data_IF_864114711979
#
_entry.id   IF_864114711979
#
_cell.length_a   1.000
_cell.length_b   1.000
_cell.length_c   1.000
_cell.angle_alpha   90.00
_cell.angle_beta   90.00
_cell.angle_gamma   90.00
#
_symmetry.space_group_name_H-M   'P 1'
#
loop_
_entity.id
_entity.type
_entity.pdbx_description
1 polymer ?
#
# COMPACT_ATOMS: atom_id res chain seq x y z
N UNK A 1 22.29 -0.64 2.31
CA UNK A 1 20.76 -0.14 1.51
C UNK A 1 20.67 0.74 0.75
N UNK A 2 19.78 0.48 -0.32
CA UNK A 2 19.11 1.32 -1.37
C UNK A 2 19.11 2.60 -1.00
N UNK A 3 20.05 3.70 -1.81
CA UNK A 3 19.43 4.97 -1.37
C UNK A 3 18.52 5.45 -2.18
N UNK A 4 17.15 4.77 -2.05
CA UNK A 4 15.99 5.31 -2.50
C UNK A 4 15.11 5.24 -1.32
N UNK A 5 14.51 6.17 -1.54
CA UNK A 5 13.48 7.09 -0.65
C UNK A 5 12.19 5.52 0.15
N UNK A 6 12.11 5.42 1.17
CA UNK A 6 10.87 4.41 1.67
C UNK A 6 9.60 5.15 1.29
N UNK A 7 9.70 6.47 1.23
CA UNK A 7 8.73 7.17 1.23
C UNK A 7 8.20 7.92 0.01
N UNK A 8 7.55 7.80 -1.19
CA UNK A 8 8.09 8.99 -2.30
C UNK A 8 6.65 8.76 -3.31
N UNK A 9 6.70 10.03 -3.89
CA UNK A 9 5.64 10.73 -4.75
C UNK A 9 6.14 11.22 -5.60
N UNK A 10 6.02 10.38 -6.64
CA UNK A 10 5.93 10.90 -7.99
C UNK A 10 4.77 11.67 -9.11
N UNK A 11 5.33 12.64 -8.57
CA UNK A 11 4.53 14.09 -9.76
C UNK A 11 4.51 14.69 -11.20
N UNK A 12 3.57 14.97 -11.34
CA UNK A 12 3.75 15.54 -13.06
C UNK A 12 2.18 15.46 -13.35
N UNK A 13 2.43 16.43 -14.88
CA UNK A 13 1.40 16.08 -15.77
C UNK A 13 0.79 14.82 -16.35
N UNK A 14 -0.47 14.40 -16.45
CA UNK A 14 -0.97 13.02 -16.84
C UNK A 14 -0.12 12.39 -17.83
N UNK A 15 0.28 11.64 -17.74
CA UNK A 15 0.84 10.82 -19.16
C UNK A 15 2.69 11.03 -19.48
N UNK A 16 3.15 11.62 -18.57
CA UNK A 16 4.42 11.44 -18.16
C UNK A 16 4.95 10.63 -17.71
N UNK A 17 4.51 9.58 -17.28
CA UNK A 17 5.07 7.83 -17.33
C UNK A 17 5.41 7.62 -16.04
N UNK A 18 4.71 8.52 -15.01
CA UNK A 18 5.05 8.17 -13.67
C UNK A 18 4.95 6.64 -12.75
N UNK A 19 4.03 5.89 -13.66
CA UNK A 19 4.04 4.64 -13.22
C UNK A 19 4.66 3.78 -13.77
N UNK A 20 5.47 3.51 -15.42
CA UNK A 20 6.17 3.20 -15.65
C UNK A 20 7.79 3.61 -15.19
N UNK A 21 7.85 4.53 -14.45
CA UNK A 21 9.17 5.01 -13.59
C UNK A 21 9.02 4.33 -12.18
N UNK A 22 7.93 3.86 -12.26
CA UNK A 22 7.86 3.25 -10.56
C UNK A 22 7.94 1.82 -11.35
N UNK A 23 7.54 1.25 -12.05
CA UNK A 23 7.43 -0.35 -12.73
C UNK A 23 9.12 -0.71 -13.15
N UNK A 24 9.61 0.07 -13.82
CA UNK A 24 11.15 0.05 -13.61
C UNK A 24 11.78 -0.26 -12.50
N UNK A 25 11.75 0.97 -11.45
CA UNK A 25 12.63 0.74 -10.45
C UNK A 25 12.03 -0.20 -9.29
N UNK A 26 11.17 -1.12 -9.37
CA UNK A 26 10.20 -2.16 -8.63
C UNK A 26 10.60 -3.55 -9.40
N UNK A 27 11.19 -3.29 -11.07
CA UNK A 27 11.32 -4.52 -11.61
C UNK A 27 11.95 -5.86 -10.62
N UNK A 28 11.80 -6.81 -10.29
CA UNK A 28 11.90 -8.17 -10.22
C UNK A 28 11.65 -7.91 -8.20
N UNK A 29 10.72 -7.26 -7.98
CA UNK A 29 10.45 -6.76 -6.51
C UNK A 29 9.08 -7.20 -6.27
N UNK A 30 8.17 -7.55 -5.25
CA UNK A 30 7.32 -7.49 -4.91
C UNK A 30 6.57 -6.45 -4.71
N UNK A 31 5.00 -6.49 -5.00
CA UNK A 31 4.63 -4.93 -5.31
C UNK A 31 3.18 -5.08 -5.55
N UNK A 32 2.78 -4.35 -3.95
CA UNK A 32 1.47 -4.32 -4.26
C UNK A 32 0.78 -2.82 -4.47
N UNK A 33 -0.09 -2.98 -5.44
CA UNK A 33 -0.54 -1.81 -5.78
C UNK A 33 -1.99 -1.48 -5.89
N UNK A 34 -2.14 -0.19 -5.81
CA UNK A 34 -4.08 0.35 -5.16
C UNK A 34 -3.96 1.42 -6.03
N UNK A 35 -5.28 1.88 -6.40
CA UNK A 35 -5.95 3.39 -6.62
C UNK A 35 -6.57 3.92 -5.69
N UNK A 36 -6.30 5.36 -5.72
CA UNK A 36 -7.26 6.09 -4.48
C UNK A 36 -8.37 6.66 -5.99
N UNK A 37 -9.63 6.81 -5.14
CA UNK A 37 -10.68 7.27 -5.81
C UNK A 37 -11.50 8.03 -4.84
N UNK A 38 -12.05 9.45 -5.20
CA UNK A 38 -12.95 10.06 -4.34
C UNK A 38 -13.81 9.30 -3.45
N UNK A 39 -14.01 7.94 -3.43
CA UNK A 39 -14.74 7.37 -2.72
C UNK A 39 -13.99 6.21 -1.79
N UNK A 40 -12.70 6.38 -1.43
CA UNK A 40 -11.46 5.44 -0.88
C UNK A 40 -12.02 6.92 0.34
N UNK A 41 -11.83 5.06 1.17
CA UNK A 41 -11.35 5.43 2.43
C UNK A 41 -10.76 4.38 3.34
N UNK A 42 -10.83 4.42 4.75
CA UNK A 42 -9.84 3.66 5.50
C UNK A 42 -10.36 2.41 5.30
N UNK A 43 -11.66 1.72 5.36
CA UNK A 43 -11.84 0.55 5.23
C UNK A 43 -11.57 -0.55 3.61
N UNK A 44 -11.93 0.57 2.49
CA UNK A 44 -11.04 0.05 1.35
C UNK A 44 -9.60 0.36 1.01
N UNK A 45 -8.59 0.77 1.96
CA UNK A 45 -7.35 0.88 1.92
C UNK A 45 -6.64 0.24 2.66
N UNK A 46 -7.19 -0.06 3.96
CA UNK A 46 -6.63 -0.83 5.24
C UNK A 46 -7.16 -1.89 5.41
N UNK A 47 -8.57 -2.49 5.80
CA UNK A 47 -9.48 -3.21 5.61
C UNK A 47 -11.03 -3.15 6.72
N UNK A 48 -11.72 -4.21 6.25
CA UNK A 48 -12.93 -4.02 7.14
C UNK A 48 -13.52 -5.26 7.23
N UNK A 49 -14.11 -5.63 8.23
CA UNK A 49 -15.22 -6.59 8.34
C UNK A 49 -16.42 -6.29 6.89
N UNK A 50 -16.01 -7.44 6.53
CA UNK A 50 -17.05 -7.71 5.01
C UNK A 50 -18.05 -9.14 5.19
N UNK A 51 -19.09 -9.00 4.52
CA UNK A 51 -19.73 -9.94 4.62
C UNK A 51 -19.18 -10.98 4.08
N UNK A 52 -19.47 -12.62 4.11
CA UNK A 52 -18.72 -13.52 3.36
C UNK A 52 -19.41 -14.67 3.67
N UNK A 53 -19.97 -15.34 1.98
CA UNK A 53 -20.51 -16.50 2.33
C UNK A 53 -19.51 -17.91 2.31
N UNK A 54 -19.73 -18.88 3.20
CA UNK A 54 -19.16 -19.81 3.55
C UNK A 54 -19.93 -21.15 4.49
N UNK A 55 -19.44 -22.38 3.66
CA UNK A 55 -20.28 -23.29 4.19
C UNK A 55 -19.78 -23.89 5.61
N UNK A 56 -20.42 -23.98 5.85
CA UNK A 56 -20.10 -24.18 7.80
C UNK A 56 -21.10 -25.47 7.71
N UNK A 57 -20.35 -26.43 8.77
CA UNK A 57 -21.16 -27.71 8.79
C UNK A 57 -22.70 -27.06 9.65
N UNK A 58 -23.60 -28.21 8.63
CA UNK A 58 -24.84 -28.47 9.56
C UNK A 58 -24.83 -28.92 10.91
N UNK A 59 -25.50 -28.35 12.34
CA UNK A 59 -25.15 -28.75 13.61
C UNK A 59 -26.44 -29.06 14.00
N UNK A 60 -26.94 -30.54 14.74
CA UNK A 60 -28.26 -30.84 15.51
C UNK A 60 -27.23 -30.92 16.48
N UNK A 61 -28.68 -30.57 17.86
CA UNK A 61 -27.89 -30.97 18.83
C UNK A 61 -28.99 -32.59 19.51
N UNK A 62 -28.06 -33.07 20.29
CA UNK A 62 -28.13 -34.29 20.86
C UNK A 62 -28.07 -34.03 22.19
N UNK A 63 -28.98 -34.19 22.78
CA UNK A 63 -28.65 -33.97 24.39
C UNK A 63 -28.12 -32.80 24.61
N UNK A 64 -27.04 -32.37 25.32
CA UNK A 64 -26.36 -31.24 25.44
C UNK A 64 -25.11 -30.94 24.41
N UNK A 65 -24.83 -31.73 23.24
CA UNK A 65 -23.73 -31.70 22.75
C UNK A 65 -24.42 -31.42 21.33
N UNK A 66 -22.95 -30.42 20.46
CA UNK A 66 -23.91 -29.92 19.14
C UNK A 66 -22.77 -30.59 18.36
N UNK A 67 -23.48 -31.73 17.15
CA UNK A 67 -22.79 -32.54 16.58
C UNK A 67 -23.36 -32.57 15.42
N UNK A 68 -22.30 -32.27 14.41
CA UNK A 68 -22.31 -32.35 12.85
C UNK A 68 -23.15 -33.42 12.04
N UNK A 69 -24.19 -33.22 11.04
CA UNK A 69 -24.82 -33.79 10.41
C UNK A 69 -24.13 -34.24 9.31
N UNK A 70 -24.37 -35.74 9.31
CA UNK A 70 -23.59 -36.30 8.23
C UNK A 70 -24.85 -36.99 7.55
N UNK A 71 -24.09 -37.25 6.41
CA UNK A 71 -24.87 -37.82 5.22
C UNK A 71 -25.00 -39.09 5.04
N UNK A 72 -25.52 -39.88 4.38
CA UNK A 72 -25.60 -41.32 4.31
C UNK A 72 -24.21 -42.28 3.84
N UNK A 73 -22.89 -41.39 3.19
CA UNK A 73 -21.91 -41.60 3.45
C UNK A 73 -20.85 -40.90 4.07
N UNK A 74 -21.31 -40.74 5.48
CA UNK A 74 -20.80 -40.39 6.35
C UNK A 74 -19.95 -38.73 6.30
N UNK A 75 -20.24 -37.96 5.61
CA UNK A 75 -20.20 -37.12 5.45
C UNK A 75 -20.60 -35.69 5.73
N UNK A 76 -19.74 -34.46 6.41
CA UNK A 76 -20.69 -33.78 7.16
C UNK A 76 -21.13 -32.91 5.79
N UNK A 77 -22.45 -32.31 6.18
CA UNK A 77 -23.89 -31.64 5.23
C UNK A 77 -23.31 -30.54 6.09
N UNK A 78 -23.00 -29.84 4.84
CA UNK A 78 -22.34 -28.39 4.72
C UNK A 78 -23.77 -26.92 4.57
N UNK A 79 -23.31 -26.19 4.87
CA UNK A 79 -24.87 -25.37 4.23
C UNK A 79 -24.24 -23.54 4.11
N UNK A 80 -24.38 -22.98 3.32
CA UNK A 80 -24.07 -21.75 2.69
C UNK A 80 -24.57 -20.93 4.30
N UNK A 81 -23.73 -20.24 4.97
CA UNK A 81 -23.78 -18.55 5.62
C UNK A 81 -23.07 -17.63 5.56
N UNK A 82 -23.61 -16.70 5.93
CA UNK A 82 -22.85 -15.43 5.83
C UNK A 82 -22.63 -15.42 7.08
N UNK A 83 -20.84 -15.13 6.98
CA UNK A 83 -19.94 -14.83 7.94
C UNK A 83 -19.84 -13.60 7.97
N UNK A 84 -19.09 -12.68 9.02
CA UNK A 84 -18.75 -11.75 8.91
C UNK A 84 -17.15 -11.65 9.24
N UNK A 85 -15.92 -11.60 8.29
CA UNK A 85 -14.39 -11.83 8.01
C UNK A 85 -14.10 -10.38 8.33
N UNK A 86 -13.06 -9.77 8.64
CA UNK A 86 -11.61 -9.30 8.39
C UNK A 86 -11.17 -9.54 7.30
N UNK A 87 -11.19 -8.38 5.98
CA UNK A 87 -10.47 -8.30 4.71
C UNK A 87 -9.73 -7.12 4.87
N UNK A 88 -8.52 -7.56 4.80
CA UNK A 88 -7.28 -6.79 4.57
C UNK A 88 -7.45 -6.19 3.17
N UNK A 89 -7.19 -5.05 3.44
CA UNK A 89 -6.71 -4.53 2.09
C UNK A 89 -4.89 -4.40 1.43
N UNK A 90 -4.93 -3.10 0.70
CA UNK A 90 -3.63 -3.39 -0.16
C UNK A 90 -2.42 -2.81 1.33
N UNK A 91 -2.80 -1.49 2.13
CA UNK A 91 -2.07 -1.13 3.04
C UNK A 91 -1.80 -2.54 4.06
N UNK A 92 -2.93 -3.40 4.62
CA UNK A 92 -2.48 -4.52 5.85
C UNK A 92 -1.81 -5.48 5.06
N UNK A 93 -2.42 -5.62 3.68
CA UNK A 93 -1.78 -6.97 2.90
C UNK A 93 0.19 -6.64 2.69
N UNK A 94 0.52 -5.32 2.27
CA UNK A 94 2.09 -4.68 2.03
C UNK A 94 2.66 -5.29 3.57
N UNK A 95 2.00 -4.57 4.65
CA UNK A 95 2.42 -4.44 5.60
C UNK A 95 2.60 -6.16 6.54
N UNK A 96 1.65 -7.32 6.05
CA UNK A 96 1.88 -8.39 6.90
C UNK A 96 3.05 -9.02 5.85
N UNK A 97 3.10 -8.16 4.38
CA UNK A 97 3.73 -9.51 3.54
C UNK A 97 5.31 -8.37 4.17
N UNK A 98 5.69 -7.79 4.64
CA UNK A 98 6.89 -6.33 4.77
C UNK A 98 7.53 -7.16 6.15
N UNK A 99 6.70 -8.01 7.14
CA UNK A 99 6.95 -8.34 8.62
C UNK A 99 7.31 -9.70 8.01
N UNK A 100 6.41 -10.42 7.43
CA UNK A 100 7.11 -11.85 7.06
C UNK A 100 8.30 -12.50 6.46
N UNK A 101 8.60 -11.16 5.29
CA UNK A 101 9.97 -11.03 5.15
C UNK A 101 11.00 -10.87 6.31
N UNK A 102 10.90 -10.80 6.79
CA UNK A 102 11.88 -9.87 8.24
C UNK A 102 11.79 -11.51 9.08
N UNK A 103 10.66 -12.28 9.22
CA UNK A 103 11.01 -13.73 9.89
C UNK A 103 11.70 -14.62 9.26
N UNK A 104 11.76 -14.41 7.59
CA UNK A 104 12.73 -15.52 6.60
C UNK A 104 14.51 -15.05 6.78
N UNK A 105 14.51 -14.10 7.22
CA UNK A 105 15.99 -13.61 7.22
C UNK A 105 16.71 -14.22 8.55
N UNK A 106 18.28 -14.85 7.84
CA UNK A 106 19.48 -15.17 8.70
C UNK A 106 19.83 -13.72 9.74
N UNK A 107 20.49 -14.43 10.62
CA UNK A 107 21.25 -13.37 11.61
C UNK A 107 22.13 -12.30 10.07
N UNK A 108 22.28 -11.45 10.38
CA UNK A 108 23.42 -10.79 9.88
C UNK A 108 23.02 -9.96 7.98
N UNK A 109 22.07 -10.66 7.48
CA UNK A 109 21.20 -10.46 6.28
C UNK A 109 19.62 -8.90 5.99
N UNK A 110 19.90 -8.81 5.38
CA UNK A 110 18.62 -7.71 5.01
C UNK A 110 17.56 -8.24 4.59
N UNK A 111 16.29 -8.38 5.03
CA UNK A 111 15.45 -8.57 4.33
C UNK A 111 14.79 -8.00 2.89
N UNK A 112 14.32 -8.81 2.63
CA UNK A 112 14.03 -7.98 0.89
C UNK A 112 13.03 -7.12 0.76
N UNK A 113 13.10 -6.51 0.15
CA UNK A 113 12.18 -5.29 0.23
C UNK A 113 10.03 -5.23 -0.38
N UNK A 114 9.59 -4.52 0.30
CA UNK A 114 8.49 -4.82 0.07
C UNK A 114 7.70 -3.55 -0.73
N UNK A 115 7.13 -3.37 -1.57
CA UNK A 115 6.37 -1.97 -2.21
C UNK A 115 5.07 -2.14 -2.14
N UNK A 116 4.25 -1.03 -1.18
CA UNK A 116 2.98 -0.88 -1.66
C UNK A 116 3.37 0.87 -2.67
N UNK A 117 2.36 0.56 -3.55
CA UNK A 117 2.25 1.65 -4.79
C UNK A 117 0.84 2.17 -4.68
N UNK A 118 0.60 3.25 -4.44
CA UNK A 118 -0.61 4.28 -4.28
C UNK A 118 -0.79 5.05 -5.60
N UNK A 119 -1.62 4.82 -6.57
CA UNK A 119 -2.03 5.56 -7.99
C UNK A 119 -2.96 6.59 -7.64
N UNK A 120 -2.28 7.71 -7.58
CA UNK A 120 -3.71 8.63 -7.74
C UNK A 120 -3.71 9.36 -5.98
N UNK A 121 -2.67 9.48 -5.94
CA UNK A 121 -3.14 9.90 -4.41
C UNK A 121 -3.79 10.86 -4.04
N UNK A 122 -3.77 11.81 -4.76
CA UNK A 122 -4.50 13.07 -4.52
C UNK A 122 -5.86 13.07 -5.19
N UNK A 123 -6.51 11.75 -5.66
CA UNK A 123 -7.92 11.25 -5.32
C UNK A 123 -8.99 11.01 -4.84
N UNK A 124 -7.99 10.92 -3.61
CA UNK A 124 -8.80 10.60 -2.39
C UNK A 124 -8.21 11.27 -1.36
N UNK A 125 -9.19 10.96 -0.35
CA UNK A 125 -8.80 11.96 1.09
C UNK A 125 -7.89 11.42 2.00
N UNK A 126 -6.36 11.95 1.75
CA UNK A 126 -5.30 11.15 2.29
C UNK A 126 -5.95 11.02 3.99
N UNK A 127 -5.55 12.34 4.59
CA UNK A 127 -6.20 12.53 5.83
C UNK A 127 -7.36 11.55 6.39
N UNK A 128 -7.92 11.23 5.78
CA UNK A 128 -9.46 10.38 6.07
C UNK A 128 -9.03 8.75 5.79
N UNK A 129 -8.38 8.46 4.39
CA UNK A 129 -7.79 7.09 4.32
C UNK A 129 -6.77 6.94 5.23
N UNK A 130 -5.80 7.41 5.70
CA UNK A 130 -4.95 6.73 6.31
C UNK A 130 -5.19 6.87 7.88
N UNK A 131 -6.07 7.73 8.15
CA UNK A 131 -6.57 7.99 9.77
C UNK A 131 -5.16 8.01 10.52
N UNK A 132 -5.06 7.05 11.81
CA UNK A 132 -4.15 7.25 12.84
C UNK A 132 -3.29 6.14 12.07
N UNK A 133 -3.01 5.64 10.86
CA UNK A 133 -1.76 5.06 10.08
C UNK A 133 -0.84 6.29 9.83
N UNK A 134 -1.66 7.64 9.68
CA UNK A 134 -0.69 8.73 9.06
C UNK A 134 0.46 8.36 10.05
N UNK A 135 0.62 8.39 11.44
CA UNK A 135 1.52 8.76 12.39
C UNK A 135 2.76 7.62 12.30
N UNK A 136 2.52 6.63 11.90
CA UNK A 136 3.58 5.81 11.06
C UNK A 136 4.15 5.90 10.14
N UNK A 137 4.11 6.92 9.33
CA UNK A 137 4.73 7.58 7.94
C UNK A 137 5.81 8.39 8.86
N UNK A 138 5.89 8.93 9.56
CA UNK A 138 7.23 9.24 10.51
C UNK A 138 8.16 8.22 11.02
N UNK A 139 9.11 8.40 9.95
CA UNK A 139 10.61 7.47 10.04
C UNK A 139 11.43 7.90 10.84
N UNK A 140 12.15 7.27 11.68
CA UNK A 140 13.59 6.93 12.17
C UNK A 140 14.30 6.92 11.37
N UNK A 141 15.82 6.84 11.91
CA UNK A 141 17.04 7.17 10.89
C UNK A 141 17.08 5.50 10.28
N UNK A 142 16.84 4.83 11.49
CA UNK A 142 16.81 3.26 10.34
C UNK A 142 15.99 2.61 9.85
N UNK A 143 14.85 3.50 9.25
CA UNK A 143 14.09 3.54 8.62
C UNK A 143 12.69 2.96 9.01
N UNK A 144 12.36 2.42 10.26
CA UNK A 144 11.26 1.90 11.27
C UNK A 144 10.08 2.75 11.37
N UNK A 145 9.19 2.60 11.17
CA UNK A 145 7.99 4.22 12.40
C UNK A 145 8.97 4.61 13.53
N UNK A 146 8.69 6.14 14.02
CA UNK A 146 9.01 6.47 15.09
C UNK A 146 7.92 6.42 16.19
N UNK A 147 6.86 6.57 15.78
CA UNK A 147 6.25 6.27 17.01
C UNK A 147 4.93 5.06 16.39
N UNK A 148 5.38 3.67 17.01
CA UNK A 148 4.29 2.48 17.25
C UNK A 148 2.91 2.85 17.50
N UNK A 149 1.78 2.81 16.43
CA UNK A 149 0.53 2.64 17.34
C UNK A 149 0.05 1.56 17.86
N UNK A 150 -1.13 1.59 18.56
CA UNK A 150 -2.19 0.79 19.18
C UNK A 150 -3.08 0.35 18.17
N UNK A 151 -2.52 -1.09 18.04
CA UNK A 151 -3.93 -1.74 16.62
C UNK A 151 -5.41 -1.87 17.32
N UNK A 152 -6.65 -1.50 16.60
CA UNK A 152 -7.63 -2.08 17.05
C UNK A 152 -8.00 -3.60 17.35
N UNK A 153 -9.52 -3.40 18.20
CA UNK A 153 -9.50 -5.18 18.13
C UNK A 153 -9.65 -6.15 17.51
N UNK A 154 -9.88 -5.69 16.05
CA UNK A 154 -10.24 -6.57 14.78
C UNK A 154 -8.87 -6.66 14.02
N UNK A 155 -8.44 -5.30 13.98
CA UNK A 155 -6.75 -5.59 13.17
C UNK A 155 -5.78 -6.39 13.93
N UNK A 156 -6.03 -6.48 15.56
CA UNK A 156 -5.28 -7.51 15.86
C UNK A 156 -5.65 -8.80 15.67
N UNK A 157 -6.41 -9.12 16.20
CA UNK A 157 -7.19 -10.77 15.49
C UNK A 157 -6.42 -11.02 14.31
N UNK A 158 -6.85 -10.52 13.00
CA UNK A 158 -6.05 -10.31 11.83
C UNK A 158 -4.63 -10.51 11.85
N UNK A 159 -3.96 -9.71 12.37
CA UNK A 159 -2.69 -10.10 12.72
C UNK A 159 -1.60 -11.00 13.46
N UNK A 160 -2.73 -11.62 14.80
CA UNK A 160 -2.71 -12.38 15.26
C UNK A 160 -2.01 -13.65 14.54
N UNK A 161 -3.44 -13.89 13.84
CA UNK A 161 -3.32 -15.02 12.52
C UNK A 161 -2.32 -15.25 11.30
N UNK A 162 -2.01 -13.89 11.18
CA UNK A 162 -1.08 -13.44 10.29
C UNK A 162 0.16 -13.79 10.26
N UNK A 163 0.44 -13.28 12.06
CA UNK A 163 2.21 -13.65 12.29
C UNK A 163 2.19 -14.82 12.80
N UNK A 164 1.06 -16.14 13.05
CA UNK A 164 0.66 -16.77 14.16
C UNK A 164 2.05 -17.75 14.07
N UNK A 165 3.24 -18.15 14.71
CA UNK A 165 3.99 -19.23 14.64
C UNK A 165 5.20 -18.42 13.68
N UNK A 166 5.47 -16.94 13.73
CA UNK A 166 6.17 -16.13 12.79
C UNK A 166 7.62 -15.95 14.26
N UNK A 167 8.42 -15.96 13.81
CA UNK A 167 9.70 -15.87 14.54
C UNK A 167 10.57 -14.20 14.09
N UNK A 168 10.91 -13.98 14.25
CA UNK A 168 12.04 -12.51 13.92
C UNK A 168 13.67 -12.57 15.13
N UNK A 169 14.25 -13.53 14.47
CA UNK A 169 16.10 -13.74 14.75
C UNK A 169 16.44 -12.47 14.99
N UNK A 170 16.77 -11.25 14.60
CA UNK A 170 17.52 -9.74 14.77
C UNK A 170 16.67 -9.35 15.90
N UNK A 171 15.65 -9.96 17.10
CA UNK A 171 14.51 -9.02 17.39
C UNK A 171 15.21 -8.08 18.35
N UNK A 172 16.47 -8.30 19.10
CA UNK A 172 16.93 -7.47 19.67
C UNK A 172 17.41 -6.12 19.00
N UNK A 173 18.22 -6.31 17.93
CA UNK A 173 18.51 -4.87 17.21
C UNK A 173 17.32 -3.95 17.07
N UNK A 174 16.03 -4.57 16.66
CA UNK A 174 14.92 -3.49 16.25
C UNK A 174 14.44 -3.26 17.63
N UNK A 175 14.23 -3.64 18.66
CA UNK A 175 14.09 -3.28 19.90
C UNK A 175 14.88 -2.48 20.39
N UNK A 176 16.20 -2.42 20.37
CA UNK A 176 16.91 -1.29 20.79
C UNK A 176 16.91 0.26 20.14
N UNK A 177 16.22 -0.01 19.20
CA UNK A 177 15.71 1.32 18.72
C UNK A 177 14.67 2.20 19.14
N UNK A 178 13.85 1.28 20.05
CA UNK A 178 12.75 1.99 20.73
C UNK A 178 13.35 2.08 22.41
N UNK A 179 12.93 3.45 23.31
CA UNK A 179 12.94 3.09 24.34
C UNK A 179 12.36 2.66 25.36
N UNK A 180 12.89 1.74 26.56
CA UNK A 180 12.52 1.46 27.26
C UNK A 180 12.80 -0.27 27.35
N UNK A 181 12.22 -1.19 27.80
CA UNK A 181 12.74 -2.17 28.04
C UNK A 181 11.58 -3.16 27.32
N UNK A 182 10.85 -3.26 26.88
CA UNK A 182 9.40 -3.55 26.01
C UNK A 182 10.03 -4.00 24.69
N UNK A 183 9.34 -5.40 24.34
CA UNK A 183 9.50 -6.23 23.28
C UNK A 183 8.35 -5.82 22.15
N UNK A 184 9.37 -5.01 21.31
CA UNK A 184 8.42 -3.93 20.50
C UNK A 184 7.85 -5.05 19.18
N UNK A 185 9.14 -6.25 19.14
CA UNK A 185 8.66 -7.06 18.15
C UNK A 185 7.59 -7.93 18.13
N UNK A 186 7.83 -8.38 19.53
CA UNK A 186 6.46 -9.36 20.06
C UNK A 186 5.32 -8.50 20.53
N UNK A 187 5.09 -7.63 20.55
CA UNK A 187 3.65 -6.37 20.47
C UNK A 187 3.47 -6.49 18.78
N UNK A 188 4.51 -6.32 18.40
CA UNK A 188 4.03 -6.12 16.72
C UNK A 188 3.33 -7.76 16.50
N UNK A 189 3.97 -8.57 16.64
CA UNK A 189 4.07 -10.07 16.18
C UNK A 189 2.69 -10.40 16.71
N UNK A 190 2.15 -10.33 17.74
CA UNK A 190 1.33 -10.32 19.10
C UNK A 190 0.12 -9.22 18.12
N UNK A 191 -0.18 -8.46 17.49
CA UNK A 191 -0.75 -7.71 16.58
C UNK A 191 -1.62 -6.62 17.21
N UNK A 192 -0.57 -6.43 18.51
CA UNK A 192 -0.76 -4.95 19.59
C UNK A 192 -0.90 -4.01 19.59
N UNK A 193 0.21 -3.65 18.48
CA UNK A 193 0.58 -2.35 18.03
C UNK A 193 1.41 -2.63 16.41
N UNK A 194 1.07 -1.65 15.39
CA UNK A 194 1.33 -1.07 14.38
C UNK A 194 3.00 -0.51 14.18
N UNK A 195 3.82 -0.95 13.56
CA UNK A 195 4.97 -0.47 13.11
C UNK A 195 5.66 -0.79 11.94
N UNK A 196 5.72 0.22 10.90
CA UNK A 196 6.21 0.08 9.84
C UNK A 196 7.44 -0.55 9.77
N UNK A 197 7.94 -1.52 9.19
CA UNK A 197 9.36 -1.83 9.39
C UNK A 197 10.09 -1.21 7.73
N UNK A 198 11.32 -1.24 8.37
CA UNK A 198 12.21 -0.67 6.96
C UNK A 198 13.02 -1.07 5.85
N UNK A 199 11.81 -2.25 5.33
CA UNK A 199 11.78 -2.91 4.48
C UNK A 199 10.62 -2.19 3.52
N UNK A 200 9.36 -1.75 4.01
CA UNK A 200 8.30 -1.45 3.48
C UNK A 200 8.33 -0.34 2.71
N UNK A 201 8.25 -0.19 1.32
CA UNK A 201 8.54 0.90 0.65
C UNK A 201 6.80 1.49 0.40
N UNK A 202 6.74 2.78 0.66
CA UNK A 202 5.42 2.91 0.23
C UNK A 202 5.33 4.39 -0.69
N UNK A 203 5.47 3.83 -2.06
CA UNK A 203 5.45 4.97 -3.34
C UNK A 203 3.99 4.95 -3.94
N UNK A 204 4.04 6.31 -4.16
CA UNK A 204 2.56 6.99 -5.01
C UNK A 204 2.75 7.98 -6.11
N UNK A 205 1.81 8.12 -7.25
CA UNK A 205 1.80 8.72 -8.51
C UNK A 205 0.44 9.82 -7.65
N UNK A 206 0.82 11.21 -8.29
CA UNK A 206 0.12 12.06 -8.03
C UNK A 206 0.49 12.91 -9.79
N UNK A 207 -1.04 13.01 -10.35
CA UNK A 207 -1.50 14.40 -11.17
C UNK A 207 -0.94 15.67 -11.00
N UNK A 208 -0.86 16.63 -11.15
CA UNK A 208 -0.61 17.79 -10.93
C UNK A 208 -1.61 18.78 -12.00
N UNK A 209 -2.37 18.50 -12.75
CA UNK A 209 -3.21 19.38 -13.82
C UNK A 209 -4.40 19.09 -12.97
N UNK A 210 -5.07 18.06 -12.36
CA UNK A 210 -6.72 17.59 -11.97
C UNK A 210 -7.31 18.32 -11.06
N UNK A 211 -7.84 18.88 -11.40
CA UNK A 211 -8.72 20.11 -10.86
C UNK A 211 -9.35 19.77 -10.12
N UNK A 212 -9.85 18.59 -9.73
CA UNK A 212 -11.28 17.69 -8.91
C UNK A 212 -10.74 17.28 -7.77
N UNK A 213 -8.93 17.82 -7.31
CA UNK A 213 -8.52 17.10 -5.96
C UNK A 213 -8.76 17.04 -4.56
N UNK A 214 -8.05 16.30 -4.10
CA UNK A 214 -8.14 16.80 -2.62
C UNK A 214 -6.98 17.16 -2.48
N UNK A 215 -6.73 18.71 -1.57
CA UNK A 215 -5.96 19.09 -1.31
C UNK A 215 -4.98 18.40 0.00
N UNK A 216 -3.73 18.29 -0.41
CA UNK A 216 -2.82 17.36 0.27
C UNK A 216 -1.89 18.63 1.29
N UNK A 217 -2.11 18.05 2.48
CA UNK A 217 -1.83 18.92 3.70
C UNK A 217 -0.25 19.07 3.83
N UNK A 218 0.10 19.97 4.92
CA UNK A 218 1.28 20.00 5.19
C UNK A 218 2.09 19.18 5.65
N UNK A 219 1.02 18.76 6.39
CA UNK A 219 2.02 17.81 7.87
C UNK A 219 1.91 16.29 6.65
N UNK A 220 0.47 15.83 5.91
CA UNK A 220 1.12 14.61 4.80
C UNK A 220 2.00 14.96 4.00
N UNK A 221 2.57 16.22 3.59
CA UNK A 221 3.22 16.52 2.30
C UNK A 221 5.41 16.23 2.81
N UNK A 222 5.40 16.71 4.12
CA UNK A 222 6.95 16.79 4.94
C UNK A 222 7.03 14.98 5.28
N UNK A 223 6.32 14.20 5.32
CA UNK A 223 6.25 12.66 5.03
C UNK A 223 6.81 11.68 3.68
N UNK A 224 6.80 12.82 3.08
CA UNK A 224 7.60 12.04 1.17
C UNK A 224 8.53 12.35 0.92
N UNK A 225 9.27 12.14 0.08
CA UNK A 225 10.35 12.60 -0.93
C UNK A 225 9.61 13.11 -2.02
N UNK A 226 9.75 13.95 -3.14
CA UNK A 226 9.27 14.53 -4.17
C UNK A 226 9.80 13.94 -4.95
N UNK A 227 9.36 13.39 -6.62
CA UNK A 227 9.99 13.36 -7.67
C UNK A 227 9.18 14.02 -8.74
N UNK A 228 10.00 14.94 -9.22
CA UNK A 228 8.75 15.17 -10.25
C UNK A 228 9.43 14.71 -11.79
N UNK A 229 8.24 14.10 -12.15
CA UNK A 229 8.33 13.82 -13.98
C UNK A 229 7.91 14.57 -14.77
N UNK A 230 9.00 15.19 -15.50
CA UNK A 230 8.42 16.01 -16.37
C UNK A 230 8.00 15.40 -17.88
N UNK A 231 7.06 16.32 -18.67
CA UNK A 231 6.91 16.07 -19.92
C UNK A 231 8.70 15.76 -20.50
N UNK A 232 8.68 14.82 -21.23
CA UNK A 232 10.23 14.86 -21.73
C UNK A 232 10.35 13.82 -23.02
N UNK A 233 10.66 14.10 -24.19
CA UNK A 233 10.92 12.69 -24.81
C UNK A 233 11.54 11.98 -24.51
N UNK A 234 10.65 10.87 -24.99
CA UNK A 234 10.70 9.50 -24.46
C UNK A 234 11.66 8.45 -25.89
N UNK A 235 12.43 9.64 -26.65
CA UNK A 235 12.91 9.01 -27.68
C UNK A 235 12.56 7.83 -28.67
N UNK A 236 11.07 7.83 -28.89
CA UNK A 236 10.34 6.64 -29.53
C UNK A 236 10.48 7.34 -31.14
N UNK A 237 10.78 8.52 -31.42
CA UNK A 237 11.11 9.11 -33.21
C UNK A 237 9.97 8.65 -34.16
N UNK A 238 8.64 9.01 -33.17
CA UNK A 238 7.01 8.39 -33.57
C UNK A 238 6.79 9.53 -34.68
N UNK A 239 5.96 8.90 -35.43
CA UNK A 239 5.95 10.50 -36.95
C UNK A 239 3.98 10.14 -36.58
N UNK A 240 3.42 11.22 -37.30
CA UNK A 240 2.09 11.63 -37.02
C UNK A 240 2.45 12.49 -38.88
N UNK A 241 0.80 11.66 -39.79
CA UNK A 241 0.69 12.13 -40.87
C UNK A 241 -0.70 12.83 -41.03
N UNK A 242 -0.57 14.36 -41.44
CA UNK A 242 -1.25 14.84 -41.11
C UNK A 242 -1.91 15.73 -43.41
N UNK A 243 -2.81 14.96 -43.66
CA UNK A 243 -3.06 15.50 -44.86
C UNK A 243 -2.16 15.30 -45.76
N UNK A 244 -1.15 13.83 -45.49
CA UNK A 244 -0.02 13.52 -46.34
C UNK A 244 1.36 14.14 -46.46
N UNK A 245 1.70 14.66 -44.78
CA UNK A 245 2.67 15.35 -44.57
C UNK A 245 2.76 14.72 -43.53
N UNK A 246 4.25 14.28 -43.08
CA UNK A 246 4.74 13.82 -41.57
C UNK A 246 5.56 14.61 -40.90
N UNK A 247 5.06 14.98 -39.60
CA UNK A 247 5.61 15.78 -38.27
C UNK A 247 6.35 14.83 -37.64
N UNK A 248 6.77 15.12 -36.75
CA UNK A 248 7.69 14.61 -35.71
C UNK A 248 6.59 14.44 -34.40
N UNK A 249 6.20 13.59 -33.84
CA UNK A 249 5.07 13.83 -32.79
C UNK A 249 5.69 14.09 -31.49
N UNK A 250 6.69 14.46 -31.27
CA UNK A 250 7.57 15.41 -30.13
C UNK A 250 7.30 16.92 -30.50
N UNK A 251 7.69 17.10 -31.25
CA UNK A 251 7.93 18.95 -32.09
C UNK A 251 6.51 19.03 -31.84
N UNK A 252 5.43 18.17 -32.41
CA UNK A 252 4.20 18.62 -32.17
C UNK A 252 3.34 18.60 -30.97
N UNK A 253 3.93 18.13 -30.07
CA UNK A 253 3.58 17.61 -28.81
C UNK A 253 4.17 19.14 -27.87
N UNK A 254 5.19 19.32 -28.50
CA UNK A 254 5.78 20.46 -27.79
C UNK A 254 4.74 21.90 -28.34
N UNK A 255 4.50 21.76 -29.36
CA UNK A 255 4.07 23.44 -29.90
C UNK A 255 2.46 23.46 -29.48
N UNK A 256 1.56 21.91 -29.08
CA UNK A 256 0.31 22.07 -28.40
C UNK A 256 0.52 22.76 -27.12
N UNK A 257 1.34 22.24 -26.62
CA UNK A 257 1.80 22.67 -24.80
C UNK A 257 1.93 24.10 -24.92
N UNK A 258 3.00 24.43 -26.23
CA UNK A 258 3.29 26.04 -25.76
C UNK A 258 1.81 26.84 -25.77
N UNK A 259 1.00 26.82 -26.83
CA UNK A 259 -0.17 27.16 -27.11
C UNK A 259 -1.02 27.16 -26.02
N UNK A 260 -1.23 25.39 -25.13
CA UNK A 260 -2.13 25.75 -24.17
C UNK A 260 -1.59 26.02 -23.17
N UNK A 261 -0.60 26.50 -22.94
CA UNK A 261 0.60 27.13 -21.65
C UNK A 261 -0.01 28.72 -22.17
N UNK A 262 0.32 29.37 -23.08
CA UNK A 262 -0.03 30.61 -23.45
C UNK A 262 -1.59 30.99 -23.38
N UNK A 263 -2.64 30.26 -23.35
CA UNK A 263 -4.22 30.13 -23.50
C UNK A 263 -4.30 30.13 -21.82
N UNK A 264 -3.76 29.44 -21.06
CA UNK A 264 -4.22 28.82 -19.63
C UNK A 264 -2.70 29.15 -18.64
N UNK A 265 -2.13 29.70 -18.94
CA UNK A 265 -0.88 30.04 -17.82
C UNK A 265 -0.51 28.62 -16.87
N UNK A 266 -0.99 27.38 -17.82
CA UNK A 266 -0.67 26.35 -16.71
C UNK A 266 0.30 25.64 -17.70
N UNK A 267 1.24 25.30 -16.60
CA UNK A 267 2.51 24.19 -17.35
C UNK A 267 2.32 22.78 -17.28
N UNK A 268 1.10 22.49 -16.32
CA UNK A 268 0.99 21.11 -16.44
C UNK A 268 -0.59 20.50 -17.14
N UNK A 269 -0.14 21.10 -18.66
CA UNK A 269 -1.89 20.80 -19.27
C UNK A 269 -1.84 19.62 -20.78
#
# INVERSE_FOLDING_TARGET
RSDIPLQQIFYGAPGTGKSHAINELTAGKDVIRTTFHPDTDYSTFVGAYKPTTKPVPVITVIGTEAVPVRDKNGKEMMEDKIVYEYVSQAFLQAYVAAWRKYCDVQEGEEPMDEFLVIEEINRGNCAQIFGDLFQLLDRGDEGFSEYPIKADSDMKKLLEKEFEGLEIKNKEGINALFKGDKDIVAEVLAGDILLLPNNLYIWATMNTSDQSLFPIDSAFKRRWDWNYVPISDAGKKWMIEVNGVQYDWWNFLEAINDKVYHATYSEDK
#
